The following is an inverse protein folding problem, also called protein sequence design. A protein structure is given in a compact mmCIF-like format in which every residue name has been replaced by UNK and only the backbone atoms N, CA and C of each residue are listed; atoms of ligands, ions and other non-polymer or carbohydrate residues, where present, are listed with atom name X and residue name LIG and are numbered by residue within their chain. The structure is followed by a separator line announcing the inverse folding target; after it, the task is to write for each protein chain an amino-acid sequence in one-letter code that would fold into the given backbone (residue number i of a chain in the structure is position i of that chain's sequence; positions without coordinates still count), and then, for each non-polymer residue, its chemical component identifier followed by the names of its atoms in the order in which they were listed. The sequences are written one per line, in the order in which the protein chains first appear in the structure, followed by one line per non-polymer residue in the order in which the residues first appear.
data_IF_076312939178
#
_entry.id   IF_076312939178
#
_cell.length_a   1.000
_cell.length_b   1.000
_cell.length_c   1.000
_cell.angle_alpha   90.00
_cell.angle_beta   90.00
_cell.angle_gamma   90.00
#
_symmetry.space_group_name_H-M   'P 1'
#
loop_
_entity.id
_entity.type
_entity.pdbx_description
1 polymer ?
#
# COMPACT_ATOMS: atom_id res chain seq x y z
N UNK A 1 9.52 -4.54 16.63
CA UNK A 1 9.32 -3.02 16.55
C UNK A 1 8.67 -2.62 17.95
N UNK A 2 8.44 -1.60 18.20
CA UNK A 2 7.93 -0.47 19.43
C UNK A 2 6.84 -0.79 19.66
N UNK A 3 6.01 -1.12 20.47
CA UNK A 3 4.73 -0.97 20.67
C UNK A 3 3.85 -0.05 19.64
N UNK A 4 4.22 1.67 20.10
CA UNK A 4 4.41 2.59 18.96
C UNK A 4 4.02 1.99 17.47
N UNK A 5 4.53 1.58 16.97
CA UNK A 5 4.98 1.12 15.46
C UNK A 5 3.72 0.05 15.23
N UNK A 6 3.94 -0.94 16.24
CA UNK A 6 2.83 -2.12 16.17
C UNK A 6 1.45 -1.69 16.13
N UNK A 7 0.78 -0.49 16.66
CA UNK A 7 -0.20 0.14 17.22
C UNK A 7 -0.60 1.09 16.31
N UNK A 8 0.05 1.69 15.23
CA UNK A 8 -0.13 2.13 14.04
C UNK A 8 -0.14 1.44 12.80
N UNK A 9 1.06 0.06 13.27
CA UNK A 9 0.59 -0.57 11.74
C UNK A 9 -0.92 -1.22 11.94
N UNK A 10 -1.25 -1.77 13.00
CA UNK A 10 -2.55 -1.90 13.13
C UNK A 10 -3.52 -0.91 12.77
N UNK A 11 -3.63 0.20 13.41
CA UNK A 11 -4.02 1.49 12.82
C UNK A 11 -4.22 1.70 11.22
N UNK A 12 -3.55 1.71 10.42
CA UNK A 12 -2.84 1.56 9.00
C UNK A 12 -3.74 0.16 8.50
N UNK A 13 -3.91 -1.28 8.94
CA UNK A 13 -3.74 -2.06 8.60
C UNK A 13 -5.40 -2.19 8.15
N UNK A 14 -6.53 -1.65 9.83
CA UNK A 14 -7.43 -1.54 9.56
C UNK A 14 -8.06 -0.41 8.87
N UNK A 15 -7.70 0.75 8.68
CA UNK A 15 -7.95 1.26 7.58
C UNK A 15 -8.36 1.30 6.29
N UNK A 16 -6.82 0.04 5.72
CA UNK A 16 -7.18 -0.28 4.43
C UNK A 16 -7.95 -1.50 4.45
N UNK A 17 -8.49 -2.35 5.10
CA UNK A 17 -9.95 -2.91 5.28
C UNK A 17 -11.16 -2.54 5.20
N UNK A 18 -10.98 -1.86 5.98
CA UNK A 18 -12.25 -0.71 5.80
C UNK A 18 -12.31 -0.04 4.38
N UNK A 19 -11.50 0.64 4.05
CA UNK A 19 -11.83 1.35 2.62
C UNK A 19 -11.63 0.46 1.68
N UNK A 20 -11.52 -0.98 1.48
CA UNK A 20 -12.70 -1.80 0.55
C UNK A 20 -13.74 -1.53 0.46
N UNK A 21 -14.23 -0.88 1.50
CA UNK A 21 -16.03 -1.39 1.35
C UNK A 21 -16.05 0.30 0.39
N UNK A 22 -15.46 1.12 -0.11
CA UNK A 22 -15.34 2.61 -0.28
C UNK A 22 -14.42 2.67 -1.60
N UNK A 23 -13.74 1.69 -2.21
CA UNK A 23 -13.02 1.64 -3.48
C UNK A 23 -13.29 0.42 -4.34
N UNK A 24 -13.18 0.15 -5.55
CA UNK A 24 -13.72 -0.49 -6.64
C UNK A 24 -12.45 -1.38 -7.05
N UNK A 25 -12.71 -2.78 -7.11
CA UNK A 25 -11.29 -3.53 -7.33
C UNK A 25 -11.05 -2.85 -8.90
N UNK A 26 -9.71 -2.84 -8.81
CA UNK A 26 -8.80 -2.59 -10.28
C UNK A 26 -9.17 -3.65 -10.98
N UNK A 27 -9.73 -3.70 -12.02
CA UNK A 27 -10.57 -5.04 -12.79
C UNK A 27 -9.23 -4.95 -14.19
N UNK A 28 -8.44 -3.99 -14.34
CA UNK A 28 -7.51 -3.54 -15.02
C UNK A 28 -6.20 -2.77 -15.21
N UNK A 29 -5.81 -4.03 -14.03
CA UNK A 29 -3.94 -3.84 -14.35
C UNK A 29 -3.52 -4.69 -15.33
N UNK A 30 -3.13 -4.54 -16.09
CA UNK A 30 -2.97 -5.28 -17.34
C UNK A 30 -1.35 -6.65 -16.92
N UNK A 31 -0.48 -6.03 -15.55
CA UNK A 31 0.20 -6.91 -15.22
C UNK A 31 -0.47 -8.23 -13.90
N UNK A 32 -1.43 -7.86 -13.47
CA UNK A 32 -2.68 -8.68 -12.18
C UNK A 32 -2.46 -9.82 -13.12
N UNK A 33 -2.22 -10.66 -12.04
CA UNK A 33 -2.77 -12.76 -12.70
C UNK A 33 -3.18 -13.09 -11.56
N UNK A 34 -3.08 -12.61 -10.00
CA UNK A 34 -3.75 -13.41 -8.99
C UNK A 34 -4.33 -11.97 -7.95
N UNK A 35 -4.97 -12.57 -6.84
CA UNK A 35 -5.63 -11.36 -5.42
C UNK A 35 -6.33 -10.36 -6.33
N UNK A 36 -6.31 -9.50 -5.44
CA UNK A 36 -6.69 -8.36 -5.28
C UNK A 36 -6.27 -6.71 -4.98
N UNK A 37 -6.86 -5.77 -5.95
CA UNK A 37 -5.45 -4.83 -6.15
C UNK A 37 -7.33 -3.54 -5.55
N UNK A 38 -6.44 -2.64 -4.92
CA UNK A 38 -7.26 -1.44 -4.66
C UNK A 38 -6.63 -0.25 -4.51
N UNK A 39 -6.69 0.76 -4.85
CA UNK A 39 -6.17 2.36 -5.14
C UNK A 39 -7.00 3.35 -3.86
N UNK A 40 -6.35 3.71 -3.19
CA UNK A 40 -6.78 5.25 -2.21
C UNK A 40 -5.77 6.20 -3.35
N UNK A 41 -6.84 7.38 -3.17
CA UNK A 41 -5.84 8.25 -3.41
C UNK A 41 -5.32 8.78 -2.30
N UNK A 42 -3.88 9.34 -2.01
CA UNK A 42 -3.70 9.93 -0.54
C UNK A 42 -3.34 11.18 -0.54
N UNK A 43 -2.82 11.56 -1.89
CA UNK A 43 -2.06 12.99 -1.89
C UNK A 43 -2.07 13.71 -2.85
N UNK A 44 -2.27 13.27 -4.45
CA UNK A 44 -2.22 14.10 -5.42
C UNK A 44 -2.62 12.81 -6.60
N UNK A 45 -3.31 13.62 -7.55
CA UNK A 45 -3.76 12.70 -8.54
C UNK A 45 -2.72 11.73 -10.01
N UNK A 46 -2.60 10.62 -10.53
CA UNK A 46 -1.79 10.86 -11.45
C UNK A 46 -2.55 11.25 -12.61
N UNK A 47 -3.59 12.19 -12.75
CA UNK A 47 -3.77 13.26 -13.94
C UNK A 47 -2.71 14.70 -13.67
N UNK A 48 -1.99 15.15 -14.30
CA UNK A 48 -2.38 15.97 -15.00
C UNK A 48 -2.69 16.87 -14.79
N UNK A 49 -2.78 18.53 -13.38
CA UNK A 49 -3.45 19.25 -13.28
C UNK A 49 -4.57 18.96 -12.28
N UNK A 50 -5.13 17.85 -11.92
CA UNK A 50 -6.19 17.55 -10.73
C UNK A 50 -5.02 17.56 -9.25
N UNK A 51 -5.42 18.18 -8.81
CA UNK A 51 -4.93 18.59 -7.30
C UNK A 51 -6.09 17.69 -6.42
N UNK A 52 -5.44 17.33 -5.06
CA UNK A 52 -5.71 16.68 -3.86
C UNK A 52 -7.50 15.89 -4.30
N UNK A 53 -7.53 14.43 -3.46
CA UNK A 53 -8.99 13.87 -3.35
C UNK A 53 -8.55 12.82 -2.89
N UNK A 54 -9.67 12.38 -2.45
CA UNK A 54 -9.70 10.63 -1.48
C UNK A 54 -10.21 10.08 -2.74
N UNK A 55 -9.93 9.08 -3.25
CA UNK A 55 -10.50 8.28 -4.45
C UNK A 55 -11.57 7.00 -3.67
N UNK A 56 -12.85 7.48 -3.90
CA UNK A 56 -13.21 6.17 -4.14
C UNK A 56 -14.47 5.98 -5.08
N UNK A 57 -15.33 4.94 -4.94
CA UNK A 57 -16.05 4.04 -5.74
C UNK A 57 -18.01 5.44 -5.48
N UNK A 58 -18.33 5.99 -6.25
CA UNK A 58 -19.60 6.68 -6.11
C UNK A 58 -20.83 6.01 -5.39
N UNK A 59 -21.03 4.59 -6.16
CA UNK A 59 -21.90 3.90 -5.67
C UNK A 59 -21.96 3.13 -4.44
N UNK A 60 -20.72 2.84 -4.36
CA UNK A 60 -20.15 2.52 -3.07
C UNK A 60 -20.32 3.16 -1.55
N UNK A 61 -20.14 4.48 -2.01
CA UNK A 61 -20.07 5.62 -1.19
C UNK A 61 -21.33 5.98 -0.69
N UNK A 62 -22.37 6.24 -1.74
CA UNK A 62 -24.13 6.26 -1.55
C UNK A 62 -24.61 4.78 -0.73
N UNK A 63 -23.97 4.08 -1.00
CA UNK A 63 -24.88 2.83 -0.28
C UNK A 63 -24.21 2.77 1.67
N UNK A 64 -22.86 3.44 1.37
CA UNK A 64 -22.64 3.25 3.11
C UNK A 64 -22.38 4.79 3.58
N UNK A 65 -23.31 5.83 3.22
CA UNK A 65 -22.65 7.50 3.67
C UNK A 65 -22.30 7.25 4.76
N UNK A 66 -23.20 7.23 5.76
CA UNK A 66 -22.37 7.12 7.42
C UNK A 66 -21.20 7.03 8.04
N UNK A 67 -21.02 5.52 7.13
CA UNK A 67 -19.79 5.15 7.49
C UNK A 67 -18.63 5.86 6.91
N UNK A 68 -18.62 6.39 5.35
CA UNK A 68 -18.11 7.01 5.04
C UNK A 68 -17.63 8.31 5.46
N UNK A 69 -18.66 9.27 6.11
CA UNK A 69 -18.48 10.14 6.71
C UNK A 69 -17.83 10.07 8.06
N UNK A 70 -17.81 8.91 8.84
CA UNK A 70 -17.25 8.90 9.96
C UNK A 70 -16.06 8.06 9.92
N UNK A 71 -15.60 8.15 9.20
CA UNK A 71 -14.14 7.17 9.19
C UNK A 71 -13.24 8.58 9.11
N UNK A 72 -13.23 9.79 8.83
CA UNK A 72 -12.70 10.96 8.84
C UNK A 72 -11.35 10.93 9.94
N UNK A 73 -12.14 10.02 11.32
CA UNK A 73 -10.81 10.31 12.58
C UNK A 73 -9.67 9.51 12.10
N UNK A 74 -10.01 8.39 11.46
CA UNK A 74 -9.09 7.57 11.35
C UNK A 74 -8.00 7.93 9.92
N UNK A 75 -8.50 9.06 8.93
CA UNK A 75 -7.94 9.50 8.08
C UNK A 75 -6.74 9.89 8.31
N UNK A 76 -7.07 11.10 9.41
CA UNK A 76 -5.98 12.16 9.89
C UNK A 76 -4.94 11.23 10.51
N UNK A 77 -4.93 10.41 11.49
CA UNK A 77 -3.94 9.52 12.10
C UNK A 77 -3.39 8.45 11.02
N UNK A 78 -3.89 7.74 10.39
CA UNK A 78 -3.41 7.20 8.77
C UNK A 78 -1.98 8.16 8.18
N UNK A 79 -2.75 8.97 8.06
CA UNK A 79 -1.87 10.26 7.22
C UNK A 79 -0.85 10.89 7.83
N UNK A 80 -0.74 10.91 9.35
CA UNK A 80 0.87 10.99 10.11
C UNK A 80 1.54 9.64 9.98
N UNK A 81 0.97 8.76 9.89
CA UNK A 81 1.50 7.30 10.22
C UNK A 81 2.15 7.40 8.89
N UNK A 82 1.67 7.54 7.25
CA UNK A 82 2.33 7.31 5.85
C UNK A 82 2.91 8.62 5.99
N UNK A 83 3.30 9.59 6.57
CA UNK A 83 4.21 10.71 6.71
C UNK A 83 5.45 10.65 7.33
N UNK A 84 5.73 10.12 8.80
CA UNK A 84 6.16 9.79 9.37
C UNK A 84 7.50 8.38 9.10
N UNK A 85 6.63 7.62 8.20
CA UNK A 85 7.49 6.25 7.22
C UNK A 85 8.27 7.03 6.39
N UNK A 86 7.86 8.06 5.35
CA UNK A 86 8.36 8.29 4.23
C UNK A 86 9.39 9.50 4.84
N UNK A 87 9.24 10.18 5.92
CA UNK A 87 10.46 10.83 6.28
C UNK A 87 11.98 10.39 6.72
N UNK A 88 11.98 8.94 6.94
CA UNK A 88 13.15 7.92 6.55
C UNK A 88 14.14 7.96 6.10
N UNK A 89 13.35 8.70 4.37
CA UNK A 89 13.71 8.29 2.94
C UNK A 89 14.71 9.65 3.00
N UNK A 90 16.20 9.47 2.42
CA UNK A 90 16.86 10.64 2.27
C UNK A 90 15.60 11.73 1.93
N UNK A 91 15.51 12.66 2.01
CA UNK A 91 14.70 13.92 1.66
C UNK A 91 16.64 14.54 0.69
N UNK A 92 16.23 14.45 -0.27
CA UNK A 92 16.74 14.89 -1.27
C UNK A 92 15.86 16.82 -1.50
N UNK A 93 16.41 17.61 -1.08
CA UNK A 93 15.66 18.69 -0.71
C UNK A 93 15.42 19.28 -2.03
N UNK A 94 13.88 19.12 -2.55
CA UNK A 94 12.95 19.62 -3.79
C UNK A 94 12.72 18.34 -4.67
N UNK A 95 11.32 19.07 -4.09
CA UNK A 95 9.92 18.30 -4.62
C UNK A 95 10.25 16.48 -3.69
N UNK A 96 8.43 16.46 -3.55
CA UNK A 96 8.01 15.16 -2.71
C UNK A 96 7.98 14.62 -4.15
N UNK A 97 8.66 13.88 -4.91
CA UNK A 97 8.44 12.74 -5.81
C UNK A 97 8.12 11.32 -5.65
N UNK A 98 7.36 11.24 -4.69
CA UNK A 98 6.61 9.79 -4.30
C UNK A 98 5.12 10.41 -5.36
N UNK A 99 4.72 9.76 -6.11
CA UNK A 99 3.68 9.67 -6.80
C UNK A 99 2.69 8.95 -5.83
N UNK A 100 1.23 9.91 -5.49
CA UNK A 100 0.62 9.58 -4.42
C UNK A 100 -0.44 8.97 -4.27
N UNK A 101 -0.53 7.69 -5.03
CA UNK A 101 -1.39 6.86 -5.12
C UNK A 101 -1.10 5.56 -4.19
N UNK A 102 -1.99 5.52 -3.40
CA UNK A 102 -1.52 4.17 -1.93
C UNK A 102 -2.46 3.43 -2.76
N UNK A 103 -1.45 2.21 -3.15
CA UNK A 103 -2.99 1.19 -3.86
C UNK A 103 -1.92 -0.08 -2.16
N UNK A 104 -3.30 -1.31 -2.05
CA UNK A 104 -3.30 -1.80 -1.23
C UNK A 104 -3.49 -3.34 -1.66
N UNK A 105 -2.94 -4.62 -1.30
CA UNK A 105 -3.26 -5.82 -2.15
C UNK A 105 -3.64 -6.67 -1.20
N UNK A 106 -4.60 -7.85 -1.37
CA UNK A 106 -4.84 -8.79 -0.56
C UNK A 106 -5.22 -10.01 -1.68
N UNK A 107 -5.09 -11.30 -0.78
CA UNK A 107 -5.74 -12.50 -1.27
C UNK A 107 -4.17 -12.76 -2.22
N UNK A 108 -3.21 -13.04 -1.89
CA UNK A 108 -1.89 -13.40 -2.50
C UNK A 108 -1.68 -12.81 -3.59
N UNK A 109 -2.20 -11.76 -4.02
CA UNK A 109 -1.84 -10.83 -5.19
C UNK A 109 -0.42 -11.09 -5.44
N UNK A 110 -0.30 -11.13 -7.63
CA UNK A 110 0.94 -11.35 -7.96
C UNK A 110 0.97 -10.83 -9.01
N UNK A 111 1.29 -9.94 -9.77
CA UNK A 111 1.58 -9.34 -11.30
C UNK A 111 2.73 -10.42 -11.67
N UNK A 112 2.30 -10.11 -13.42
CA UNK A 112 3.44 -10.86 -14.52
C UNK A 112 4.67 -9.59 -13.88
N UNK A 113 5.73 -10.02 -14.48
CA UNK A 113 7.10 -9.04 -14.89
C UNK A 113 6.78 -8.05 -15.56
N UNK A 114 7.06 -6.33 -15.36
CA UNK A 114 6.94 -5.00 -16.01
C UNK A 114 7.49 -3.86 -15.27
N UNK A 115 7.42 -3.27 -15.96
CA UNK A 115 7.93 -1.88 -15.04
C UNK A 115 7.02 -0.98 -15.24
N UNK A 116 6.96 -0.25 -13.67
CA UNK A 116 5.71 1.04 -13.73
C UNK A 116 5.96 1.94 -14.90
N UNK A 117 5.16 2.78 -15.37
CA UNK A 117 4.86 3.94 -16.19
C UNK A 117 4.61 5.04 -15.16
N UNK A 118 5.21 5.09 -14.12
CA UNK A 118 5.05 6.42 -13.18
C UNK A 118 5.37 7.53 -13.50
N UNK A 119 5.02 8.55 -12.63
CA UNK A 119 5.89 9.87 -12.97
C UNK A 119 7.03 9.69 -11.78
N UNK A 120 7.37 9.05 -11.12
CA UNK A 120 8.21 8.57 -10.13
C UNK A 120 8.92 7.41 -10.56
N UNK A 121 10.32 7.27 -10.17
CA UNK A 121 11.36 6.23 -10.84
C UNK A 121 11.23 5.47 -9.48
N UNK A 122 11.00 5.83 -8.36
CA UNK A 122 10.75 5.14 -7.25
C UNK A 122 9.43 4.53 -6.66
N UNK A 123 9.31 2.84 -6.42
CA UNK A 123 8.05 2.57 -5.46
C UNK A 123 8.45 2.34 -4.39
N UNK A 124 7.77 2.74 -3.07
CA UNK A 124 7.59 2.42 -1.84
C UNK A 124 6.94 1.26 -1.80
N UNK A 125 7.30 0.52 -1.17
CA UNK A 125 6.22 -1.09 -0.79
C UNK A 125 6.12 -1.85 0.34
N UNK A 126 5.41 -1.82 1.28
CA UNK A 126 4.99 -2.05 2.44
C UNK A 126 4.45 -3.90 2.59
N UNK A 127 4.93 -4.63 3.05
CA UNK A 127 4.25 -5.82 3.26
C UNK A 127 4.26 -6.41 4.79
N UNK A 128 2.95 -6.75 5.09
CA UNK A 128 2.56 -7.15 6.45
C UNK A 128 1.74 -7.94 6.38
N UNK A 129 1.79 -9.29 7.52
CA UNK A 129 0.60 -9.88 7.96
C UNK A 129 -0.50 -9.76 8.38
N UNK A 130 -2.02 -9.05 8.06
CA UNK A 130 -2.94 -8.61 8.99
C UNK A 130 -3.70 -10.27 9.38
N UNK A 131 -4.28 -10.67 10.27
CA UNK A 131 -4.80 -11.59 11.10
C UNK A 131 -5.89 -11.34 9.72
N UNK A 132 -6.55 -12.33 9.15
CA UNK A 132 -7.77 -12.27 8.58
C UNK A 132 -9.19 -11.88 8.94
N UNK A 133 -9.14 -11.96 10.26
CA UNK A 133 -10.68 -11.29 10.67
C UNK A 133 -10.45 -10.32 11.85
N UNK A 134 -9.32 -10.06 12.54
CA UNK A 134 -9.39 -8.78 13.11
C UNK A 134 -8.49 -7.54 12.20
N UNK A 135 -8.07 -7.82 11.26
CA UNK A 135 -6.90 -7.07 10.53
C UNK A 135 -5.73 -6.32 11.61
N UNK A 136 -5.75 -6.74 12.22
CA UNK A 136 -4.47 -6.22 13.43
C UNK A 136 -3.35 -7.28 12.97
N UNK A 137 -2.08 -6.87 13.02
CA UNK A 137 -0.48 -6.99 12.42
C UNK A 137 -0.21 -8.44 13.17
N UNK A 138 0.45 -9.17 12.96
CA UNK A 138 0.50 -10.70 13.54
C UNK A 138 1.64 -10.28 14.27
N UNK A 139 1.61 -10.69 15.84
CA UNK A 139 2.61 -9.99 17.17
C UNK A 139 2.95 -11.10 17.04
N UNK A 140 3.16 -12.26 16.74
CA UNK A 140 3.82 -13.71 17.01
C UNK A 140 4.83 -14.19 15.92
N UNK A 141 5.96 -13.60 16.59
CA UNK A 141 7.04 -13.76 16.06
C UNK A 141 7.42 -15.40 16.02
N UNK A 142 6.76 -15.97 16.23
CA UNK A 142 6.83 -17.69 15.42
C UNK A 142 6.22 -17.90 14.65
N UNK A 143 5.34 -16.73 13.97
CA UNK A 143 4.58 -16.64 12.93
C UNK A 143 5.21 -16.38 11.63
N UNK A 144 5.53 -16.67 10.58
CA UNK A 144 6.41 -16.31 9.55
C UNK A 144 5.29 -15.78 8.58
N UNK A 145 5.17 -14.62 7.70
CA UNK A 145 4.69 -14.52 6.73
C UNK A 145 4.70 -15.18 5.73
N UNK A 146 3.33 -15.49 4.81
CA UNK A 146 3.13 -16.75 3.66
C UNK A 146 3.57 -15.89 2.28
N UNK A 147 4.08 -15.97 1.68
CA UNK A 147 4.33 -15.69 0.28
C UNK A 147 5.39 -13.98 0.48
N UNK A 148 4.95 -13.15 -0.63
CA UNK A 148 5.75 -11.68 -0.77
C UNK A 148 7.27 -12.36 -1.46
N UNK A 149 7.15 -12.48 -2.31
CA UNK A 149 8.61 -12.57 -3.50
C UNK A 149 8.22 -11.09 -4.42
N UNK A 150 9.48 -10.66 -3.72
CA UNK A 150 9.91 -9.42 -5.08
C UNK A 150 10.79 -9.81 -5.89
N UNK A 151 10.73 -10.28 -6.96
CA UNK A 151 11.36 -10.79 -7.91
C UNK A 151 11.87 -9.80 -9.25
N UNK A 152 13.68 -9.67 -9.18
CA UNK A 152 14.37 -8.68 -10.36
C UNK A 152 14.72 -9.82 -11.43
N UNK A 153 13.83 -10.22 -12.39
CA UNK A 153 13.73 -11.23 -13.15
C UNK A 153 15.24 -11.36 -14.45
N UNK A 154 15.45 -9.81 -14.75
CA UNK A 154 16.46 -9.58 -15.53
C UNK A 154 17.86 -9.51 -15.02
N UNK A 155 17.62 -8.84 -13.64
CA UNK A 155 19.04 -8.69 -11.94
C UNK A 155 18.96 -10.25 -11.79
N UNK A 156 18.61 -10.98 -11.89
CA UNK A 156 18.28 -13.00 -11.78
C UNK A 156 18.53 -12.79 -10.22
N UNK A 157 18.06 -12.37 -9.03
CA UNK A 157 17.50 -11.80 -8.08
C UNK A 157 16.60 -11.81 -7.90
N UNK A 158 15.73 -12.50 -6.15
CA UNK A 158 14.59 -12.04 -5.63
C UNK A 158 15.13 -11.44 -4.19
N UNK A 159 13.65 -10.83 -3.70
CA UNK A 159 14.04 -10.67 -2.20
C UNK A 159 12.79 -11.39 -1.86
N UNK A 160 13.16 -12.23 -0.87
CA UNK A 160 12.25 -13.43 -0.02
C UNK A 160 11.48 -12.48 1.39
N UNK A 161 10.29 -12.35 1.42
CA UNK A 161 9.19 -11.36 2.02
C UNK A 161 8.80 -12.51 2.84
N UNK A 162 9.31 -13.84 3.21
CA UNK A 162 8.51 -14.78 3.68
C UNK A 162 9.39 -14.70 5.10
N UNK A 163 10.00 -14.46 5.32
CA UNK A 163 11.11 -14.87 6.90
C UNK A 163 11.37 -13.45 7.24
N UNK A 164 9.87 -12.61 6.98
CA UNK A 164 9.88 -11.82 7.85
C UNK A 164 8.85 -11.82 8.70
N UNK A 165 9.15 -11.63 10.16
CA UNK A 165 8.22 -11.85 11.43
C UNK A 165 7.13 -10.57 11.61
N UNK A 166 7.08 -9.25 11.02
CA UNK A 166 6.37 -8.05 11.30
C UNK A 166 6.07 -7.64 9.79
N UNK A 167 6.85 -6.96 9.79
CA UNK A 167 6.92 -5.44 8.76
C UNK A 167 8.23 -5.15 7.67
N UNK A 168 8.20 -5.49 6.40
CA UNK A 168 9.03 -5.30 5.38
C UNK A 168 8.43 -4.12 4.84
N UNK A 169 9.81 -3.27 4.80
CA UNK A 169 10.01 -1.62 3.51
C UNK A 169 10.54 -1.99 2.74
N UNK A 170 10.06 -1.76 1.62
CA UNK A 170 11.46 -2.13 0.44
C UNK A 170 10.61 -0.72 -0.28
N UNK A 171 12.05 0.02 -0.83
CA UNK A 171 12.61 0.79 -1.99
C UNK A 171 13.19 0.76 -3.27
N UNK A 172 12.44 0.55 -4.16
CA UNK A 172 13.05 0.04 -5.39
C UNK A 172 13.09 0.92 -6.69
N UNK A 173 13.78 1.44 -8.01
CA UNK A 173 13.48 2.20 -9.01
C UNK A 173 12.75 1.22 -9.95
N UNK A 174 11.35 0.74 -9.61
CA UNK A 174 10.37 0.41 -10.05
C UNK A 174 9.96 1.08 -11.84
N UNK A 175 10.59 2.13 -12.30
CA UNK A 175 10.62 2.54 -13.53
C UNK A 175 11.98 2.11 -14.73
N UNK A 176 13.02 1.26 -13.90
CA UNK A 176 14.24 1.05 -13.81
C UNK A 176 14.37 -0.09 -14.26
N UNK A 177 14.03 -0.98 -13.28
CA UNK A 177 14.02 -2.77 -12.92
C UNK A 177 12.63 -3.29 -13.40
N UNK A 178 12.62 -4.15 -14.06
CA UNK A 178 11.39 -4.82 -14.17
C UNK A 178 11.52 -6.26 -12.87
N UNK A 179 10.20 -5.85 -12.28
CA UNK A 179 9.80 -6.55 -11.10
C UNK A 179 8.30 -7.39 -11.45
#
# INVERSE_FOLDING_TARGET
MSEVEVNQLDELSQFLFCEKRFTDLIATNGALLEGFMFAIGWRKCSTKNEQFGLYGSVGKIENAKDEWRNRGANLSSVGCILVNYEGNIPANQGACEFASTLTFTMNGFKNSPHLDKDESMYALGWWFQPHKRTSQIQRDASKRCTGGKLIFPNEHFWIDLSDCHQLIQVVWASSTFVH
#
